data_IF_002245741433
#
_entry.id   IF_002245741433
#
_cell.length_a   1.000
_cell.length_b   1.000
_cell.length_c   1.000
_cell.angle_alpha   90.00
_cell.angle_beta   90.00
_cell.angle_gamma   90.00
#
_symmetry.space_group_name_H-M   'P 1'
#
loop_
_entity.id
_entity.type
_entity.pdbx_description
1 polymer ?
#
# COMPACT_ATOMS: atom_id res chain seq x y z
N UNK A 1 47.38 30.56 32.13
CA UNK A 1 47.31 31.67 31.13
C UNK A 1 45.94 30.63 30.41
N UNK A 2 44.96 31.29 29.90
CA UNK A 2 43.71 30.47 28.94
C UNK A 2 43.58 29.31 28.57
N UNK A 3 42.54 29.20 28.80
CA UNK A 3 41.53 27.81 29.07
C UNK A 3 41.57 27.72 27.43
N UNK A 4 41.39 26.18 27.78
CA UNK A 4 40.40 24.91 26.13
C UNK A 4 39.25 24.73 26.44
N UNK A 5 38.49 24.69 26.38
CA UNK A 5 37.03 24.57 26.57
C UNK A 5 36.74 23.31 25.87
N UNK A 6 36.95 21.98 26.44
CA UNK A 6 36.46 20.81 25.55
C UNK A 6 35.09 20.73 25.23
N UNK A 7 34.39 21.65 25.30
CA UNK A 7 32.96 21.59 25.23
C UNK A 7 32.88 20.40 24.00
N UNK A 8 32.04 19.51 24.92
CA UNK A 8 31.42 18.09 24.11
C UNK A 8 30.15 18.34 23.65
N UNK A 9 30.68 18.52 22.41
CA UNK A 9 29.16 18.49 21.62
C UNK A 9 28.51 17.23 21.78
N UNK A 10 27.20 17.10 22.17
CA UNK A 10 25.85 16.37 22.51
C UNK A 10 26.03 16.13 20.96
N UNK A 11 25.82 15.56 20.32
CA UNK A 11 25.56 15.17 18.99
C UNK A 11 23.84 15.09 19.02
N UNK A 12 23.16 15.90 18.47
CA UNK A 12 21.72 15.85 18.38
C UNK A 12 21.20 14.46 17.89
N UNK A 13 20.65 13.76 18.60
CA UNK A 13 19.88 12.23 18.08
C UNK A 13 18.89 13.02 17.23
N UNK A 14 18.90 12.52 15.59
CA UNK A 14 18.20 13.08 14.80
C UNK A 14 16.45 12.37 15.61
N UNK A 15 15.90 12.87 16.39
CA UNK A 15 14.70 13.19 16.62
C UNK A 15 14.16 12.93 15.19
N UNK A 16 13.51 11.84 14.99
CA UNK A 16 12.62 11.95 14.02
C UNK A 16 11.22 11.96 14.53
N UNK A 17 10.52 12.71 14.95
CA UNK A 17 9.49 12.59 14.89
C UNK A 17 8.18 12.70 14.15
N UNK A 18 8.33 11.18 13.29
CA UNK A 18 7.50 10.97 12.22
C UNK A 18 6.02 11.46 12.62
N UNK A 19 5.86 12.54 12.53
CA UNK A 19 4.10 13.15 12.46
C UNK A 19 3.12 12.33 12.15
N UNK A 20 2.60 11.37 13.09
CA UNK A 20 1.66 10.29 12.41
C UNK A 20 0.11 11.78 11.85
N UNK A 21 0.81 11.64 10.89
CA UNK A 21 -0.78 12.20 9.81
C UNK A 21 -1.90 11.05 10.21
N UNK A 22 -2.63 11.40 10.95
CA UNK A 22 -3.90 10.15 11.15
C UNK A 22 -4.43 11.15 10.00
N UNK A 23 -4.65 10.07 9.13
CA UNK A 23 -5.54 9.96 7.52
C UNK A 23 -6.80 9.23 8.34
N UNK A 24 -7.57 9.92 8.99
CA UNK A 24 -8.76 9.74 8.87
C UNK A 24 -9.93 10.03 8.08
N UNK A 25 -9.87 8.83 7.12
CA UNK A 25 -10.69 9.37 6.05
C UNK A 25 -12.52 8.55 6.63
N UNK A 26 -12.67 9.88 6.95
CA UNK A 26 -14.06 9.84 7.18
C UNK A 26 -15.05 9.30 6.09
N UNK A 27 -15.85 8.73 6.24
CA UNK A 27 -16.63 8.18 4.87
C UNK A 27 -18.15 8.32 5.74
N UNK A 28 -19.13 8.97 5.28
CA UNK A 28 -20.26 9.46 5.37
C UNK A 28 -20.45 9.50 6.69
N UNK A 29 -20.82 10.98 7.20
CA UNK A 29 -21.83 11.89 7.44
C UNK A 29 -23.00 11.17 7.25
N UNK A 30 -24.08 11.09 8.01
CA UNK A 30 -25.55 10.17 7.64
C UNK A 30 -26.19 10.05 8.92
N UNK A 31 -26.05 11.15 9.71
CA UNK A 31 -27.46 11.26 10.76
C UNK A 31 -27.44 12.64 10.94
N UNK A 32 -28.92 12.92 10.71
CA UNK A 32 -29.51 14.15 11.41
C UNK A 32 -30.27 14.19 12.34
N UNK A 33 -29.82 14.92 13.21
CA UNK A 33 -30.56 15.00 14.41
C UNK A 33 -31.65 14.57 14.80
N UNK A 34 -31.27 15.15 16.57
CA UNK A 34 -32.80 15.10 17.63
C UNK A 34 -34.05 14.03 17.37
N UNK A 35 -34.23 13.99 18.69
CA UNK A 35 -34.21 14.71 20.12
C UNK A 35 -34.99 13.73 21.36
N UNK A 36 -35.30 13.21 22.35
CA UNK A 36 -34.55 13.95 23.43
C UNK A 36 -34.33 13.43 25.00
N UNK A 37 -35.45 12.91 26.07
CA UNK A 37 -34.37 12.17 27.33
C UNK A 37 -35.76 11.11 27.85
N UNK A 38 -34.57 10.13 28.49
CA UNK A 38 -35.49 9.31 29.64
C UNK A 38 -36.63 8.48 29.88
N UNK A 39 -36.52 7.59 30.37
CA UNK A 39 -37.62 6.85 31.73
C UNK A 39 -38.42 6.30 30.49
N UNK A 40 -39.19 4.98 30.52
CA UNK A 40 -39.14 4.44 31.66
C UNK A 40 -38.88 2.80 31.47
N UNK A 41 -38.99 1.98 32.67
CA UNK A 41 -38.29 0.30 32.57
C UNK A 41 -39.49 -0.54 32.16
N UNK A 42 -39.19 -1.48 30.95
CA UNK A 42 -39.46 -2.77 30.64
C UNK A 42 -39.12 -3.67 30.11
N UNK A 43 -39.79 -5.27 29.92
CA UNK A 43 -39.14 -6.37 30.17
C UNK A 43 -38.99 -6.71 28.63
N UNK A 44 -38.35 -5.92 28.02
CA UNK A 44 -38.17 -6.52 26.61
C UNK A 44 -36.61 -6.60 26.02
N UNK A 45 -35.50 -7.29 26.63
CA UNK A 45 -34.33 -7.93 26.59
C UNK A 45 -34.14 -8.60 25.78
N UNK A 46 -35.57 -9.91 25.03
CA UNK A 46 -35.02 -10.80 23.94
C UNK A 46 -35.25 -10.25 22.93
N UNK A 47 -36.13 -9.22 22.50
CA UNK A 47 -36.83 -8.96 21.06
C UNK A 47 -35.01 -7.95 20.40
N UNK A 48 -34.47 -7.20 21.02
CA UNK A 48 -33.76 -6.35 21.02
C UNK A 48 -32.14 -7.47 20.58
N UNK A 49 -32.32 -8.27 21.03
CA UNK A 49 -31.05 -8.93 20.10
C UNK A 49 -30.89 -9.52 18.84
N UNK A 50 -32.53 -10.11 18.35
CA UNK A 50 -32.68 -10.79 16.88
C UNK A 50 -33.06 -9.44 16.22
N UNK A 51 -33.31 -8.20 17.01
CA UNK A 51 -33.38 -6.64 15.69
C UNK A 51 -32.26 -6.39 15.69
N UNK A 52 -31.16 -6.39 16.31
CA UNK A 52 -29.59 -5.79 16.41
C UNK A 52 -29.43 -7.18 15.60
N UNK A 53 -29.38 -8.75 14.88
CA UNK A 53 -29.09 -9.41 14.45
C UNK A 53 -29.49 -9.04 13.17
N UNK A 54 -30.63 -8.71 12.82
CA UNK A 54 -31.29 -8.13 11.04
C UNK A 54 -30.29 -6.96 11.08
N UNK A 55 -30.21 -5.63 12.18
CA UNK A 55 -29.74 -4.92 11.81
C UNK A 55 -28.03 -4.70 11.04
N UNK A 56 -27.80 -5.94 12.16
CA UNK A 56 -26.02 -6.32 11.25
C UNK A 56 -26.24 -7.14 9.82
N UNK A 57 -27.49 -7.57 9.68
CA UNK A 57 -27.61 -8.04 8.23
C UNK A 57 -27.87 -7.48 7.23
N UNK A 58 -28.29 -6.21 7.26
CA UNK A 58 -29.40 -5.61 6.48
C UNK A 58 -28.32 -4.10 5.97
N UNK A 59 -27.03 -4.38 6.97
CA UNK A 59 -26.04 -3.34 6.37
C UNK A 59 -25.10 -4.16 5.19
N UNK A 60 -25.42 -5.38 4.86
CA UNK A 60 -24.44 -6.19 3.94
C UNK A 60 -25.50 -6.59 2.72
N UNK A 61 -26.73 -5.66 2.74
CA UNK A 61 -27.96 -6.20 1.81
C UNK A 61 -27.75 -5.24 0.31
N UNK A 62 -27.01 -4.07 0.50
CA UNK A 62 -26.20 -3.41 -0.53
C UNK A 62 -25.65 -3.96 -1.42
N UNK A 63 -25.84 -4.09 -2.58
CA UNK A 63 -25.39 -4.60 -3.88
C UNK A 63 -24.13 -3.27 -4.44
N UNK A 64 -22.87 -3.39 -5.03
CA UNK A 64 -22.14 -2.20 -5.35
C UNK A 64 -22.72 -2.24 -6.87
N UNK A 65 -22.91 -1.49 -7.24
CA UNK A 65 -23.16 -0.30 -8.49
C UNK A 65 -21.64 -0.69 -9.57
N UNK A 66 -21.73 -1.69 -10.70
CA UNK A 66 -21.41 -2.21 -11.14
C UNK A 66 -19.85 -0.81 -11.84
N UNK A 67 -20.08 0.18 -12.34
CA UNK A 67 -19.86 1.23 -13.08
C UNK A 67 -19.11 1.74 -11.96
N UNK A 68 -19.63 2.09 -10.84
CA UNK A 68 -18.80 3.09 -9.59
C UNK A 68 -17.64 1.52 -8.93
N UNK A 69 -18.01 0.10 -9.20
CA UNK A 69 -17.41 -0.42 -8.76
C UNK A 69 -15.67 -0.27 -9.81
N UNK A 70 -15.57 -0.35 -10.90
CA UNK A 70 -14.78 -0.84 -11.97
C UNK A 70 -14.29 0.67 -12.03
N UNK A 71 -14.72 1.74 -11.89
CA UNK A 71 -13.99 2.96 -11.77
C UNK A 71 -13.13 3.22 -10.30
N UNK A 72 -13.64 2.76 -9.33
CA UNK A 72 -12.70 2.55 -8.09
C UNK A 72 -11.61 2.02 -8.02
N UNK A 73 -11.80 1.13 -8.58
CA UNK A 73 -11.01 -0.29 -8.70
C UNK A 73 -9.79 0.06 -9.82
N UNK A 74 -10.32 0.97 -10.77
CA UNK A 74 -9.21 1.51 -11.54
C UNK A 74 -8.95 1.89 -11.13
N UNK A 75 -8.96 3.20 -10.93
CA UNK A 75 -8.42 4.37 -9.63
C UNK A 75 -7.18 3.53 -8.56
N UNK A 76 -7.77 2.44 -7.92
CA UNK A 76 -7.34 2.19 -6.96
C UNK A 76 -5.89 1.23 -7.65
N UNK A 77 -5.99 0.27 -8.32
CA UNK A 77 -5.07 -0.61 -8.86
C UNK A 77 -3.98 0.47 -9.66
N UNK A 78 -4.05 1.43 -10.44
CA UNK A 78 -3.46 2.27 -10.72
C UNK A 78 -2.41 3.29 -9.25
N UNK A 79 -2.89 3.80 -8.27
CA UNK A 79 -2.63 3.72 -6.92
C UNK A 79 -1.26 2.45 -6.55
N UNK A 80 -2.00 1.60 -6.61
CA UNK A 80 -0.84 0.44 -6.43
C UNK A 80 0.55 0.35 -7.21
N UNK A 81 0.04 0.41 -8.79
CA UNK A 81 0.82 0.30 -9.48
C UNK A 81 1.69 1.78 -9.24
N UNK A 82 1.51 2.68 -8.89
CA UNK A 82 2.75 4.02 -8.65
C UNK A 82 3.24 3.83 -7.69
N UNK A 83 2.75 3.07 -6.75
CA UNK A 83 3.45 2.58 -5.04
C UNK A 83 4.53 1.62 -5.22
N UNK A 84 4.59 0.78 -6.50
CA UNK A 84 5.25 0.05 -7.13
C UNK A 84 6.78 0.70 -8.21
N UNK A 85 6.18 1.79 -8.12
CA UNK A 85 6.95 2.53 -9.52
C UNK A 85 7.86 3.32 -8.16
N UNK A 86 7.40 3.89 -7.53
CA UNK A 86 8.38 4.33 -6.50
C UNK A 86 9.57 3.78 -5.75
N UNK A 87 8.78 2.50 -5.71
CA UNK A 87 9.45 1.58 -4.51
C UNK A 87 10.53 0.65 -5.47
N UNK A 88 10.29 0.61 -6.82
CA UNK A 88 11.68 0.07 -8.03
C UNK A 88 12.76 1.32 -8.22
N UNK A 89 12.27 2.88 -8.40
CA UNK A 89 13.04 4.04 -8.09
C UNK A 89 13.88 4.28 -7.61
N UNK A 90 13.18 4.09 -6.07
CA UNK A 90 14.45 3.98 -4.83
C UNK A 90 15.17 2.50 -4.86
N UNK A 91 14.94 1.61 -5.10
CA UNK A 91 16.27 0.65 -5.50
C UNK A 91 17.48 0.85 -6.73
N UNK A 92 16.88 1.83 -8.05
CA UNK A 92 17.74 2.11 -8.44
C UNK A 92 18.67 3.44 -8.16
N UNK A 93 18.03 4.18 -7.46
CA UNK A 93 18.88 5.13 -6.48
C UNK A 93 20.23 5.00 -5.65
N UNK A 94 19.18 3.46 -4.62
CA UNK A 94 20.15 2.69 -3.40
C UNK A 94 21.30 2.41 -4.53
N UNK A 95 21.11 1.37 -5.56
CA UNK A 95 22.08 1.16 -6.52
C UNK A 95 23.35 1.85 -6.94
N UNK A 96 22.60 3.08 -7.42
CA UNK A 96 23.35 4.14 -8.41
C UNK A 96 24.51 4.79 -7.00
N UNK A 97 23.83 5.72 -5.68
CA UNK A 97 24.93 5.94 -4.46
C UNK A 97 25.80 4.06 -4.25
N UNK A 98 25.42 3.24 -4.15
CA UNK A 98 26.25 2.37 -3.97
C UNK A 98 27.66 2.09 -4.94
N UNK A 99 27.48 1.82 -5.90
CA UNK A 99 27.85 1.90 -7.07
C UNK A 99 28.96 3.18 -7.17
N UNK A 100 28.52 4.35 -6.66
CA UNK A 100 29.00 5.31 -6.69
C UNK A 100 30.49 5.59 -5.32
N UNK A 101 29.69 5.19 -4.25
CA UNK A 101 31.22 4.59 -3.16
C UNK A 101 32.14 3.96 -3.02
N UNK A 102 31.94 2.86 -3.94
CA UNK A 102 32.63 1.28 -4.62
C UNK A 102 33.21 1.81 -5.58
N UNK A 103 33.26 3.22 -6.02
CA UNK A 103 34.15 3.40 -7.26
C UNK A 103 33.82 3.43 -8.56
N UNK A 104 32.79 2.45 -8.56
CA UNK A 104 32.56 1.80 -9.99
C UNK A 104 32.55 2.70 -10.97
N UNK A 105 33.13 2.16 -12.71
CA UNK A 105 32.47 2.82 -13.50
C UNK A 105 31.02 3.07 -14.09
N UNK A 106 30.57 4.18 -14.28
CA UNK A 106 29.37 4.62 -14.67
C UNK A 106 28.54 3.85 -15.57
N UNK A 107 29.60 3.47 -16.64
CA UNK A 107 29.16 2.55 -17.89
C UNK A 107 28.72 1.29 -17.05
N UNK A 108 29.50 0.36 -16.48
CA UNK A 108 29.06 -0.51 -15.87
C UNK A 108 27.57 -0.27 -14.76
N UNK A 109 27.43 0.81 -14.04
CA UNK A 109 26.13 1.17 -13.07
C UNK A 109 24.87 0.91 -14.22
N UNK A 110 25.53 1.94 -15.23
CA UNK A 110 24.18 2.16 -16.61
C UNK A 110 23.51 0.98 -17.09
N UNK A 111 24.33 0.02 -17.47
CA UNK A 111 23.95 -1.32 -17.74
C UNK A 111 22.96 -2.23 -16.87
N UNK A 112 23.02 -1.85 -15.75
CA UNK A 112 22.39 -2.82 -15.01
C UNK A 112 21.51 -1.84 -14.40
N UNK A 113 21.39 -0.54 -14.23
CA UNK A 113 20.38 -0.19 -13.64
C UNK A 113 19.28 0.03 -15.24
N UNK A 114 19.70 -0.34 -16.30
CA UNK A 114 18.69 -0.22 -17.22
C UNK A 114 18.36 -2.04 -17.45
N UNK A 115 19.36 -3.01 -17.40
CA UNK A 115 18.57 -4.63 -17.10
C UNK A 115 17.55 -4.47 -15.94
N UNK A 116 17.71 -3.84 -15.04
CA UNK A 116 16.44 -3.80 -13.42
C UNK A 116 15.57 -2.89 -14.06
N UNK A 117 15.49 -1.70 -14.59
CA UNK A 117 14.51 -1.07 -14.67
C UNK A 117 13.46 -1.71 -15.99
N UNK A 118 14.13 -2.53 -16.62
CA UNK A 118 13.18 -3.64 -18.21
C UNK A 118 12.43 -4.31 -17.25
N UNK A 119 12.86 -5.00 -15.73
CA UNK A 119 11.93 -5.88 -15.34
C UNK A 119 11.59 -5.32 -14.68
N UNK A 120 11.87 -4.67 -13.95
CA UNK A 120 11.05 -3.60 -13.19
C UNK A 120 9.71 -3.68 -13.80
N UNK A 121 9.57 -3.00 -15.22
CA UNK A 121 8.55 -2.16 -15.66
C UNK A 121 7.35 -3.55 -16.56
N UNK A 122 8.49 -4.78 -17.06
CA UNK A 122 7.83 -5.93 -17.08
C UNK A 122 6.93 -6.27 -15.98
N UNK A 123 7.34 -6.36 -14.78
CA UNK A 123 6.83 -6.92 -13.20
C UNK A 123 5.40 -5.72 -12.74
N UNK A 124 5.30 -4.69 -13.13
CA UNK A 124 4.64 -3.92 -13.01
C UNK A 124 3.87 -3.94 -14.19
N UNK A 125 3.60 -4.31 -15.20
CA UNK A 125 2.47 -4.19 -16.29
C UNK A 125 2.26 -5.79 -16.37
N UNK A 126 2.60 -6.60 -16.13
CA UNK A 126 1.96 -7.95 -15.84
C UNK A 126 1.30 -8.23 -14.68
N UNK A 127 1.81 -7.57 -13.07
CA UNK A 127 0.95 -7.08 -11.69
C UNK A 127 -0.41 -6.23 -12.63
N UNK A 128 -0.26 -5.78 -12.75
CA UNK A 128 -1.46 -4.48 -13.50
C UNK A 128 -2.59 -5.43 -14.38
N UNK A 129 -2.25 -6.26 -15.49
CA UNK A 129 -2.89 -6.88 -16.00
C UNK A 129 -3.70 -8.29 -15.76
N UNK A 130 -2.72 -8.71 -14.68
CA UNK A 130 -3.47 -10.03 -13.38
C UNK A 130 -3.86 -9.58 -12.76
N UNK A 131 -4.24 -8.39 -12.27
CA UNK A 131 -5.55 -7.90 -11.20
C UNK A 131 -6.27 -7.37 -12.47
N UNK A 132 -6.41 -7.06 -13.21
CA UNK A 132 -7.19 -5.99 -14.44
C UNK A 132 -7.88 -7.38 -14.43
N UNK A 133 -7.46 -8.39 -15.02
CA UNK A 133 -7.95 -10.09 -15.48
C UNK A 133 -8.81 -10.17 -13.79
N UNK A 134 -8.58 -10.73 -12.85
CA UNK A 134 -9.23 -10.87 -11.86
C UNK A 134 -10.32 -10.14 -11.69
N UNK A 135 -10.52 -8.90 -11.66
CA UNK A 135 -11.36 -7.98 -11.51
C UNK A 135 -12.54 -8.07 -12.25
N UNK A 136 -12.50 -8.03 -13.94
CA UNK A 136 -12.77 -8.50 -14.70
C UNK A 136 -13.50 -10.06 -14.77
N UNK A 137 -13.12 -11.09 -14.71
CA UNK A 137 -13.60 -12.18 -13.71
C UNK A 137 -14.97 -11.78 -12.51
N UNK A 138 -14.19 -11.37 -11.36
CA UNK A 138 -15.33 -10.91 -10.04
C UNK A 138 -16.57 -10.43 -10.53
N UNK A 139 -16.02 -8.95 -11.84
CA UNK A 139 -17.20 -8.58 -12.19
C UNK A 139 -18.67 -8.84 -13.02
N UNK A 140 -18.00 -10.29 -13.07
CA UNK A 140 -18.96 -11.24 -14.00
C UNK A 140 -20.25 -11.48 -12.75
N UNK A 141 -19.98 -11.68 -12.08
CA UNK A 141 -21.26 -12.01 -11.28
C UNK A 141 -22.77 -10.76 -11.17
N UNK A 142 -23.76 -11.69 -11.36
CA UNK A 142 -24.95 -11.05 -11.60
C UNK A 142 -25.08 -9.88 -10.46
N UNK A 143 -24.84 -10.27 -9.02
CA UNK A 143 -25.04 -9.13 -7.97
C UNK A 143 -23.83 -9.36 -7.14
N UNK A 144 -23.31 -8.25 -6.60
CA UNK A 144 -21.86 -8.37 -5.86
C UNK A 144 -22.02 -7.72 -4.62
N UNK A 145 -22.18 -8.43 -3.98
CA UNK A 145 -22.32 -7.40 -2.57
C UNK A 145 -21.02 -6.74 -1.98
N UNK A 146 -21.66 -6.16 -1.06
CA UNK A 146 -20.23 -4.81 -0.58
C UNK A 146 -19.00 -5.28 0.28
N UNK A 147 -19.67 -6.46 1.20
CA UNK A 147 -18.65 -7.49 1.96
C UNK A 147 -17.35 -8.46 0.52
N UNK A 148 -18.15 -8.53 -0.31
CA UNK A 148 -17.58 -9.47 -1.33
C UNK A 148 -16.68 -8.20 -1.65
N UNK A 149 -16.96 -7.56 -2.88
CA UNK A 149 -16.19 -6.05 -2.92
C UNK A 149 -14.74 -5.57 -1.88
N UNK A 150 -15.09 -5.30 -0.97
CA UNK A 150 -14.48 -5.30 0.14
C UNK A 150 -12.99 -6.31 0.66
N UNK A 151 -13.31 -7.35 0.56
CA UNK A 151 -12.79 -8.47 0.41
C UNK A 151 -11.92 -8.82 -0.81
N UNK A 152 -12.33 -8.57 -1.72
CA UNK A 152 -11.84 -8.61 -2.59
C UNK A 152 -10.71 -7.39 -3.16
N UNK A 153 -11.01 -6.57 -2.75
CA UNK A 153 -9.68 -4.99 -2.69
C UNK A 153 -8.38 -5.22 -1.35
N UNK A 154 -8.96 -5.75 -0.08
CA UNK A 154 -8.08 -6.36 0.82
C UNK A 154 -7.34 -7.44 -0.42
N UNK A 155 -7.69 -8.14 -0.08
CA UNK A 155 -6.91 -9.77 -1.17
C UNK A 155 -6.00 -9.04 -2.23
N UNK A 156 -6.89 -7.97 -2.69
CA UNK A 156 -5.52 -7.08 -4.16
C UNK A 156 -4.46 -6.88 -3.62
N UNK A 157 -4.65 -5.72 -2.01
CA UNK A 157 -3.73 -4.89 -2.17
C UNK A 157 -3.01 -5.79 -1.25
N UNK A 158 -2.68 -6.66 -0.26
CA UNK A 158 -2.27 -8.02 0.20
C UNK A 158 -1.26 -9.04 -0.91
N UNK A 159 -2.21 -9.31 -2.20
CA UNK A 159 -1.06 -9.85 -3.18
C UNK A 159 -0.07 -8.63 -4.01
N UNK A 160 -0.71 -7.66 -4.33
CA UNK A 160 0.37 -6.53 -4.38
C UNK A 160 1.42 -6.14 -3.80
N UNK A 161 0.92 -5.90 -2.27
CA UNK A 161 2.28 -5.32 -1.30
C UNK A 161 2.91 -6.86 -1.35
N UNK A 162 2.93 -8.37 -1.60
CA UNK A 162 3.87 -9.22 -1.85
C UNK A 162 4.64 -9.32 -2.76
N UNK A 163 3.92 -9.33 -4.18
CA UNK A 163 4.58 -9.35 -5.12
C UNK A 163 5.68 -7.89 -5.31
N UNK A 164 5.33 -6.89 -4.86
CA UNK A 164 6.41 -5.69 -4.67
C UNK A 164 7.27 -5.84 -3.33
N UNK A 165 6.79 -6.70 -2.20
CA UNK A 165 7.99 -7.58 -1.76
C UNK A 165 9.06 -8.05 -2.06
N UNK A 166 8.75 -9.02 -3.25
CA UNK A 166 9.41 -10.09 -3.62
C UNK A 166 10.05 -9.92 -4.39
N UNK A 167 9.94 -8.79 -5.49
CA UNK A 167 10.49 -8.18 -6.50
C UNK A 167 11.92 -7.13 -6.04
N UNK A 168 11.62 -6.39 -4.66
CA UNK A 168 12.15 -5.68 -4.45
C UNK A 168 13.45 -6.71 -3.28
N UNK A 169 12.78 -7.73 -2.90
CA UNK A 169 13.84 -8.42 -2.29
C UNK A 169 15.21 -9.31 -3.30
N UNK A 170 14.69 -9.42 -4.63
CA UNK A 170 15.02 -10.32 -5.30
C UNK A 170 16.07 -9.32 -5.77
N UNK A 171 15.61 -7.96 -6.71
CA UNK A 171 16.55 -7.23 -7.42
C UNK A 171 17.25 -6.55 -6.37
N UNK A 172 16.89 -6.57 -5.04
CA UNK A 172 17.83 -6.17 -4.07
C UNK A 172 19.46 -6.71 -4.32
N UNK A 173 19.00 -8.02 -4.16
CA UNK A 173 19.70 -9.09 -3.66
C UNK A 173 20.59 -9.47 -5.50
N UNK A 174 20.08 -9.15 -6.22
CA UNK A 174 21.18 -9.21 -7.84
C UNK A 174 22.09 -8.14 -7.98
N UNK A 175 21.60 -6.64 -7.52
CA UNK A 175 22.06 -5.82 -7.61
C UNK A 175 23.21 -5.93 -6.71
N UNK A 176 22.92 -6.01 -5.36
CA UNK A 176 24.18 -6.31 -4.77
C UNK A 176 25.35 -7.33 -4.79
N UNK A 177 24.88 -8.25 -5.59
CA UNK A 177 25.86 -9.16 -5.76
C UNK A 177 26.88 -8.37 -7.20
N UNK A 178 25.92 -7.88 -7.92
CA UNK A 178 26.59 -6.94 -8.75
C UNK A 178 27.92 -5.86 -8.83
N UNK A 179 27.57 -5.57 -7.25
CA UNK A 179 28.14 -4.30 -7.06
C UNK A 179 29.30 -5.12 -6.54
N UNK A 180 29.53 -6.09 -5.84
CA UNK A 180 30.61 -7.17 -5.15
C UNK A 180 31.32 -8.17 -6.17
N UNK A 181 30.94 -7.93 -7.42
CA UNK A 181 31.86 -8.99 -8.52
C UNK A 181 31.56 -8.26 -9.73
N UNK A 182 32.29 -6.97 -9.79
CA UNK A 182 32.43 -6.67 -10.92
C UNK A 182 33.22 -6.98 -11.96
N UNK A 183 33.82 -7.73 -11.86
CA UNK A 183 34.56 -8.70 -13.31
C UNK A 183 34.35 -9.80 -13.54
N UNK A 184 33.16 -9.98 -13.20
CA UNK A 184 32.30 -11.30 -13.81
C UNK A 184 31.35 -11.09 -14.87
N UNK A 185 31.75 -10.04 -15.31
CA UNK A 185 30.56 -9.20 -16.23
C UNK A 185 30.48 -7.95 -17.03
#
# INVERSE_FOLDING_TARGET
MKSSDTRSRKLAEPSYKLRKVKGEWNLYECTGNQEDQDEDKDDSSKLSNEEMLRRKNTASDFGVEKEKAITAFNNYNEKLKKKFEFTCERIGIDFMLLGKSKKLRRKYLLKYLREYNEAAAEEIEQTLKFFQRRFSIFMRKRIIWLSEYESFINQTDKIWNTIMKHHAKRWRKVLYYKLENPQDF
#
